data_IF_299585972373
#
_entry.id   IF_299585972373
#
_cell.length_a   1.000
_cell.length_b   1.000
_cell.length_c   1.000
_cell.angle_alpha   90.00
_cell.angle_beta   90.00
_cell.angle_gamma   90.00
#
_symmetry.space_group_name_H-M   'P 1'
#
loop_
_entity.id
_entity.type
_entity.pdbx_description
1 polymer ?
#
# COMPACT_ATOMS: atom_id res chain seq x y z
N UNK A 1 -7.17 6.70 12.27
CA UNK A 1 -6.74 5.19 12.10
C UNK A 1 -7.70 4.09 11.93
N UNK A 2 -8.17 3.22 11.25
CA UNK A 2 -9.32 2.55 11.18
C UNK A 2 -9.11 1.16 10.76
N UNK A 3 -9.73 0.32 11.59
CA UNK A 3 -9.69 -1.60 11.26
C UNK A 3 -10.29 -0.98 9.86
N UNK A 4 -10.16 -2.14 9.02
CA UNK A 4 -10.75 -2.43 7.68
C UNK A 4 -11.53 -3.69 7.66
N UNK A 5 -10.49 -4.67 7.76
CA UNK A 5 -11.12 -6.16 7.91
C UNK A 5 -9.73 -6.94 9.02
N UNK A 6 -10.07 -7.52 9.96
CA UNK A 6 -9.25 -8.80 10.45
C UNK A 6 -8.78 -7.36 11.66
N UNK A 7 -7.75 -8.13 12.77
CA UNK A 7 -7.63 -7.85 13.73
C UNK A 7 -6.95 -5.96 13.63
N UNK A 8 -7.54 -5.35 14.40
CA UNK A 8 -6.91 -3.81 14.65
C UNK A 8 -5.78 -3.91 15.35
N UNK A 9 -4.96 -2.48 14.97
CA UNK A 9 -3.75 -2.10 15.76
C UNK A 9 -4.20 -1.46 16.80
N UNK A 10 -3.56 -1.37 17.74
CA UNK A 10 -4.00 -0.92 19.09
C UNK A 10 -3.59 1.33 18.54
N UNK A 11 -4.26 1.76 18.87
CA UNK A 11 -4.41 3.46 18.29
C UNK A 11 -3.03 4.18 19.05
N UNK A 12 -2.67 4.83 18.11
CA UNK A 12 -1.06 5.43 18.29
C UNK A 12 -1.25 7.40 17.35
N UNK A 13 -0.73 8.12 18.39
CA UNK A 13 -0.83 9.46 18.25
C UNK A 13 0.28 9.92 16.93
N UNK A 14 0.96 9.27 16.98
CA UNK A 14 1.92 9.14 15.75
C UNK A 14 2.81 8.44 15.80
N UNK A 15 3.31 8.03 13.87
CA UNK A 15 4.23 7.18 13.55
C UNK A 15 5.79 7.60 13.24
N UNK A 16 6.62 7.10 13.70
CA UNK A 16 8.22 7.06 13.31
C UNK A 16 8.37 6.31 11.98
N UNK A 17 9.09 6.30 11.11
CA UNK A 17 9.45 5.38 9.72
C UNK A 17 11.14 5.93 9.91
N UNK A 18 11.75 4.51 9.50
CA UNK A 18 13.33 4.71 9.02
C UNK A 18 13.81 3.06 9.59
N UNK A 19 15.47 2.93 9.33
CA UNK A 19 16.16 2.01 10.06
C UNK A 19 15.54 1.42 11.35
N UNK A 20 15.89 2.46 11.93
CA UNK A 20 15.84 2.18 13.81
C UNK A 20 14.43 2.26 14.25
N UNK A 21 14.42 1.09 15.05
CA UNK A 21 13.13 1.08 15.96
C UNK A 21 13.02 1.88 17.12
N UNK A 22 11.90 2.96 17.08
CA UNK A 22 11.80 4.07 18.54
C UNK A 22 11.64 3.09 19.73
N UNK A 23 12.11 3.49 20.91
CA UNK A 23 12.39 2.49 22.07
C UNK A 23 10.79 3.03 22.85
N UNK A 24 10.33 1.98 23.17
CA UNK A 24 8.73 2.19 23.84
C UNK A 24 7.68 2.26 22.95
N UNK A 25 7.66 1.76 21.31
CA UNK A 25 6.97 1.62 20.59
C UNK A 25 5.65 0.60 20.83
N UNK A 26 4.33 1.25 20.81
CA UNK A 26 3.40 0.41 21.03
C UNK A 26 3.29 -1.21 19.79
N UNK A 27 3.72 -0.67 18.75
CA UNK A 27 3.59 -1.72 17.63
C UNK A 27 4.72 -1.03 16.69
N UNK A 28 5.34 -2.56 16.24
CA UNK A 28 6.65 -1.82 14.85
C UNK A 28 5.89 -3.06 13.93
N UNK A 29 6.34 -2.42 12.73
CA UNK A 29 5.92 -3.18 11.55
C UNK A 29 7.05 -2.99 10.72
N UNK A 30 7.78 -3.87 10.40
CA UNK A 30 8.97 -4.37 9.76
C UNK A 30 8.67 -4.89 7.90
N UNK A 31 8.87 -3.97 6.83
CA UNK A 31 9.21 -4.37 5.55
C UNK A 31 10.02 -4.00 4.69
N UNK A 32 10.44 -4.71 3.46
CA UNK A 32 11.42 -4.57 2.85
C UNK A 32 10.92 -3.79 1.16
N UNK A 33 11.64 -2.98 0.76
CA UNK A 33 11.28 -2.76 -1.13
C UNK A 33 12.13 -4.33 -1.62
N UNK A 34 11.42 -4.50 -2.65
CA UNK A 34 11.59 -5.73 -3.38
C UNK A 34 11.70 -5.26 -4.92
N UNK A 35 11.98 -6.42 -5.61
CA UNK A 35 12.21 -6.37 -7.07
C UNK A 35 10.37 -6.18 -7.77
N UNK A 36 10.10 -6.26 -8.58
CA UNK A 36 8.45 -5.90 -9.24
C UNK A 36 7.82 -7.57 -9.49
N UNK A 37 6.57 -7.85 -9.08
CA UNK A 37 6.12 -9.27 -9.10
C UNK A 37 5.34 -9.45 -9.83
N UNK A 38 4.69 -8.71 -10.56
CA UNK A 38 3.67 -8.37 -11.55
C UNK A 38 3.79 -7.63 -12.92
N UNK A 39 3.96 -6.43 -12.51
CA UNK A 39 4.36 -5.59 -13.29
C UNK A 39 5.23 -6.15 -14.45
N UNK A 40 4.33 -6.08 -16.11
CA UNK A 40 5.31 -6.03 -16.96
C UNK A 40 6.38 -4.86 -17.68
N UNK A 41 7.24 -5.27 -18.26
CA UNK A 41 7.85 -4.06 -18.80
C UNK A 41 7.08 -2.81 -19.38
N UNK A 42 6.29 -3.27 -19.73
CA UNK A 42 5.41 -1.69 -20.72
C UNK A 42 4.60 -0.90 -19.98
N UNK A 43 4.49 -1.85 -18.23
CA UNK A 43 3.81 -1.32 -16.99
C UNK A 43 4.86 -0.20 -16.53
N UNK A 44 5.94 -1.02 -16.15
CA UNK A 44 6.90 -0.41 -15.29
C UNK A 44 7.76 0.60 -16.39
N UNK A 45 7.56 0.92 -17.68
CA UNK A 45 7.99 1.83 -18.10
C UNK A 45 7.00 2.71 -18.20
N UNK A 46 5.76 2.60 -18.36
CA UNK A 46 4.28 3.69 -18.73
C UNK A 46 4.63 4.47 -16.54
N UNK A 47 4.58 3.42 -15.37
CA UNK A 47 4.89 4.16 -13.89
C UNK A 47 5.80 5.06 -13.80
N UNK A 48 7.26 4.36 -14.59
CA UNK A 48 8.23 4.87 -14.90
C UNK A 48 8.49 6.29 -15.40
N UNK A 49 7.57 6.45 -16.36
CA UNK A 49 7.88 7.62 -16.92
C UNK A 49 6.24 9.24 -16.24
N UNK A 50 5.61 8.29 -15.39
CA UNK A 50 4.52 9.66 -14.55
C UNK A 50 4.78 9.65 -13.06
N UNK A 51 4.78 8.65 -12.57
CA UNK A 51 5.24 8.48 -10.63
C UNK A 51 6.07 9.47 -10.44
N UNK A 52 6.68 10.25 -9.44
CA UNK A 52 6.99 11.07 -8.62
C UNK A 52 7.53 10.26 -7.41
N UNK A 53 8.59 10.63 -6.74
CA UNK A 53 9.56 10.07 -5.17
C UNK A 53 8.31 10.63 -4.30
N UNK A 54 9.09 10.29 -3.42
CA UNK A 54 8.17 10.50 -1.73
C UNK A 54 8.99 11.48 -1.32
N UNK A 55 8.73 12.17 -0.35
CA UNK A 55 9.03 13.81 0.34
C UNK A 55 9.05 14.71 -0.39
N UNK A 56 8.16 14.97 -1.27
CA UNK A 56 8.09 15.94 -1.92
C UNK A 56 7.34 17.37 -0.77
N UNK A 57 7.78 18.81 -1.67
CA UNK A 57 7.09 19.39 -0.50
C UNK A 57 6.09 19.84 0.07
N UNK A 58 4.67 19.89 -1.13
CA UNK A 58 3.34 19.65 -1.29
C UNK A 58 3.43 18.37 -0.53
N UNK A 59 3.37 17.96 -0.75
CA UNK A 59 3.24 16.11 -0.06
C UNK A 59 2.82 15.90 1.69
N UNK A 60 1.85 17.15 2.07
CA UNK A 60 1.14 16.79 3.57
C UNK A 60 0.78 15.62 4.46
N UNK A 61 -0.02 14.99 3.51
CA UNK A 61 -0.74 14.09 3.69
C UNK A 61 -0.35 12.83 3.50
N UNK A 62 -0.04 11.58 4.00
CA UNK A 62 0.00 10.37 4.21
C UNK A 62 -0.99 9.22 4.47
N UNK A 63 -0.88 8.05 3.82
CA UNK A 63 -1.22 7.12 4.52
C UNK A 63 -0.41 5.65 4.23
N UNK A 64 -0.84 5.06 5.55
CA UNK A 64 -0.02 3.53 6.02
C UNK A 64 -1.06 2.96 5.69
N UNK A 65 -1.12 2.03 4.83
CA UNK A 65 -2.13 0.31 4.66
C UNK A 65 -1.55 -0.85 4.65
N UNK A 66 -0.85 -1.31 6.15
CA UNK A 66 -0.62 -2.38 6.00
C UNK A 66 -1.76 -3.60 5.63
N UNK A 67 -0.91 -4.66 4.67
CA UNK A 67 -2.14 -5.65 4.16
C UNK A 67 -2.04 -7.00 4.37
N UNK A 68 -2.78 -7.55 4.84
CA UNK A 68 -2.15 -9.35 4.65
C UNK A 68 -3.18 -10.06 3.79
N UNK A 69 -2.70 -10.63 2.94
CA UNK A 69 -3.81 -11.70 1.37
C UNK A 69 -3.71 -13.19 2.70
N UNK A 70 -4.95 -13.84 2.07
CA UNK A 70 -5.38 -14.99 2.71
C UNK A 70 -4.18 -16.20 1.97
N UNK A 71 -4.30 -17.27 2.78
CA UNK A 71 -3.37 -18.54 2.22
C UNK A 71 -3.90 -18.80 0.72
N UNK A 72 -4.92 -19.01 0.36
CA UNK A 72 -5.99 -19.12 -0.79
C UNK A 72 -5.11 -18.41 -1.87
N UNK A 73 -4.85 -17.12 -1.62
CA UNK A 73 -4.04 -16.13 -2.10
C UNK A 73 -2.73 -17.12 -2.51
N UNK A 74 -1.70 -17.29 -1.81
CA UNK A 74 -0.63 -17.82 -1.55
C UNK A 74 -0.76 -19.05 -2.37
N UNK A 75 -1.74 -19.83 -2.26
CA UNK A 75 -1.68 -20.81 -2.75
C UNK A 75 -1.46 -20.98 -4.40
N UNK A 76 -1.81 -19.85 -5.17
CA UNK A 76 -2.18 -19.62 -6.32
C UNK A 76 -0.98 -19.64 -7.17
N UNK A 77 -1.00 -20.32 -8.39
CA UNK A 77 0.12 -19.83 -9.41
C UNK A 77 0.49 -18.58 -9.72
N UNK A 78 1.59 -18.21 -10.13
CA UNK A 78 1.95 -16.95 -10.45
C UNK A 78 0.80 -16.55 -11.50
N UNK A 79 0.88 -16.88 -12.56
CA UNK A 79 0.07 -16.43 -13.48
C UNK A 79 -1.36 -15.80 -13.16
N UNK A 80 -1.86 -16.87 -12.07
CA UNK A 80 -3.05 -16.95 -12.01
C UNK A 80 -3.32 -15.23 -11.05
N UNK A 81 -2.42 -15.50 -9.77
CA UNK A 81 -2.25 -14.33 -9.22
C UNK A 81 -1.96 -13.02 -9.61
N UNK A 82 -1.31 -13.12 -11.30
CA UNK A 82 -1.35 -12.11 -12.05
C UNK A 82 -2.61 -11.69 -12.87
N UNK A 83 -3.68 -12.99 -13.36
CA UNK A 83 -4.72 -12.28 -13.63
C UNK A 83 -5.54 -12.03 -12.97
N UNK A 84 -5.45 -12.05 -11.88
CA UNK A 84 -6.18 -11.19 -10.89
C UNK A 84 -6.07 -10.09 -10.81
N UNK A 85 -4.69 -9.84 -10.55
CA UNK A 85 -4.04 -8.77 -10.04
C UNK A 85 -4.06 -7.69 -11.45
N UNK A 86 -4.36 -7.89 -12.41
CA UNK A 86 -4.39 -6.88 -13.42
C UNK A 86 -5.55 -6.82 -14.33
N UNK A 87 -5.59 -8.22 -14.69
CA UNK A 87 -6.44 -8.38 -16.27
C UNK A 87 -7.98 -8.52 -15.07
N UNK A 88 -8.34 -8.76 -14.40
CA UNK A 88 -9.09 -8.96 -14.02
C UNK A 88 -9.79 -7.58 -12.90
N UNK A 89 -8.82 -6.75 -12.00
CA UNK A 89 -8.70 -5.74 -10.93
C UNK A 89 -8.29 -4.51 -11.18
N UNK A 90 -7.76 -4.76 -12.38
CA UNK A 90 -6.65 -3.73 -13.10
C UNK A 90 -5.92 -2.62 -12.56
N UNK A 91 -5.40 -3.29 -11.40
CA UNK A 91 -4.46 -2.47 -10.27
C UNK A 91 -3.61 -1.50 -10.72
N UNK A 92 -2.74 -1.99 -11.64
CA UNK A 92 -1.88 -0.64 -12.21
C UNK A 92 -2.67 -0.16 -12.67
N UNK A 93 -3.66 -0.36 -13.88
CA UNK A 93 -4.50 0.84 -14.63
C UNK A 93 -5.65 1.76 -13.75
N UNK A 94 -5.79 1.06 -12.94
CA UNK A 94 -6.98 2.33 -11.61
C UNK A 94 -5.73 3.20 -11.20
N UNK A 95 -4.43 2.62 -10.76
CA UNK A 95 -3.60 3.41 -9.55
C UNK A 95 -2.79 4.42 -10.47
N UNK A 96 -2.68 4.30 -11.89
CA UNK A 96 -2.07 5.42 -12.66
C UNK A 96 -3.05 6.46 -12.89
N UNK A 97 -4.08 6.40 -12.49
CA UNK A 97 -4.97 7.89 -12.82
C UNK A 97 -5.07 8.66 -11.76
N UNK A 98 -3.91 8.52 -10.73
CA UNK A 98 -3.94 9.20 -9.63
C UNK A 98 -2.64 9.61 -9.55
N UNK A 99 -1.33 9.10 -10.69
CA UNK A 99 -0.19 9.96 -10.90
C UNK A 99 -0.55 10.76 -11.44
N UNK A 100 0.85 12.22 -11.28
CA UNK A 100 1.76 12.29 -10.49
C UNK A 100 1.34 12.43 -8.95
N UNK A 101 -0.10 12.64 -8.71
CA UNK A 101 -0.49 13.12 -7.40
C UNK A 101 -0.30 12.44 -5.74
N UNK A 102 -0.18 11.39 -6.59
CA UNK A 102 0.16 10.38 -5.28
C UNK A 102 1.21 9.55 -5.54
N UNK A 103 2.46 9.83 -4.42
CA UNK A 103 3.41 8.68 -4.45
C UNK A 103 3.18 8.06 -4.05
N UNK A 104 3.94 6.59 -4.14
CA UNK A 104 3.66 5.24 -3.70
C UNK A 104 5.26 4.48 -3.14
N UNK A 105 5.01 4.01 -2.39
CA UNK A 105 6.55 2.61 -1.91
C UNK A 105 5.64 1.34 -1.61
N UNK A 106 5.87 0.19 -1.75
CA UNK A 106 5.50 -0.73 -1.43
C UNK A 106 7.06 -1.43 -0.56
N UNK A 107 6.43 -2.42 0.80
CA UNK A 107 6.89 -3.13 1.16
C UNK A 107 6.45 -4.59 1.43
N UNK A 108 7.73 -5.48 1.27
CA UNK A 108 7.06 -7.26 1.49
C UNK A 108 7.43 -7.16 2.87
N UNK A 109 6.74 -7.81 3.36
CA UNK A 109 7.06 -8.22 5.26
C UNK A 109 6.57 -9.76 5.66
N UNK A 110 5.84 -10.50 4.24
CA UNK A 110 5.43 -11.63 4.56
C UNK A 110 6.47 -12.69 4.76
N UNK A 111 7.92 -12.87 4.06
CA UNK A 111 8.31 -13.93 4.14
C UNK A 111 9.58 -13.38 5.54
N UNK A 112 9.61 -12.44 5.94
CA UNK A 112 9.95 -11.75 7.53
C UNK A 112 9.07 -12.52 8.95
N UNK A 113 7.91 -13.05 8.33
CA UNK A 113 7.17 -13.37 9.42
C UNK A 113 6.55 -12.44 10.17
N UNK A 114 6.65 -11.30 9.43
CA UNK A 114 5.25 -10.21 9.83
C UNK A 114 4.05 -10.35 10.05
N UNK A 115 3.26 -9.94 10.64
CA UNK A 115 1.38 -10.02 10.84
C UNK A 115 1.04 -9.47 9.48
N UNK A 116 1.61 -8.72 9.04
CA UNK A 116 1.22 -8.49 7.44
C UNK A 116 1.92 -8.66 6.88
N UNK A 117 1.34 -9.08 5.03
CA UNK A 117 2.41 -9.27 4.14
C UNK A 117 2.82 -8.20 3.01
N UNK A 118 2.05 -7.45 3.35
CA UNK A 118 2.70 -5.54 2.91
C UNK A 118 2.35 -4.51 3.31
N UNK A 119 3.34 -3.64 3.35
CA UNK A 119 3.24 -2.33 3.99
C UNK A 119 2.93 -1.15 3.02
N UNK A 120 2.03 -0.62 2.43
CA UNK A 120 1.79 0.33 1.80
C UNK A 120 2.04 1.83 2.21
N UNK A 121 2.45 2.50 1.11
CA UNK A 121 2.87 3.77 1.86
C UNK A 121 2.74 4.70 0.34
N UNK A 122 2.02 5.56 1.08
CA UNK A 122 1.49 6.86 -0.12
C UNK A 122 1.62 8.19 0.62
N UNK A 123 1.83 9.25 -0.17
CA UNK A 123 2.09 10.67 0.01
C UNK A 123 1.20 11.16 -0.96
N UNK A 124 0.50 12.34 -0.72
CA UNK A 124 -0.29 13.38 -1.50
C UNK A 124 -0.24 15.06 -0.90
N UNK A 125 -0.68 15.67 -1.50
CA UNK A 125 -0.82 16.91 -1.55
C UNK A 125 -2.48 16.99 -0.72
N UNK A 126 -2.55 17.72 0.21
CA UNK A 126 -4.34 17.69 1.07
C UNK A 126 -5.63 18.00 -0.58
N UNK A 127 -5.23 18.54 -1.27
CA UNK A 127 -6.06 18.68 -2.50
C UNK A 127 -6.28 17.57 -2.88
N UNK A 128 -5.57 16.58 -3.37
CA UNK A 128 -5.38 15.29 -3.80
C UNK A 128 -6.23 14.00 -3.17
N UNK A 129 -6.43 14.29 -1.35
CA UNK A 129 -7.00 13.60 -0.75
C UNK A 129 -8.47 12.67 -1.47
N UNK A 130 -9.38 13.55 -2.02
CA UNK A 130 -10.59 12.70 -1.96
C UNK A 130 -10.42 11.98 -3.32
N UNK A 131 -9.92 11.94 -4.21
CA UNK A 131 -8.70 11.24 -5.59
C UNK A 131 -7.96 10.07 -4.69
N UNK A 132 -7.55 10.25 -3.43
CA UNK A 132 -6.60 8.88 -2.67
C UNK A 132 -7.97 8.00 -2.37
N UNK A 133 -8.75 8.66 -1.91
CA UNK A 133 -9.81 7.81 -1.13
C UNK A 133 -10.47 7.04 -1.94
N UNK A 134 -11.30 7.81 -3.24
CA UNK A 134 -11.70 6.97 -4.01
C UNK A 134 -10.79 6.03 -4.84
N UNK A 135 -9.74 6.20 -4.82
CA UNK A 135 -8.69 4.95 -5.44
C UNK A 135 -8.44 3.77 -4.37
N UNK A 136 -8.84 4.16 -3.27
CA UNK A 136 -8.70 2.99 -2.13
C UNK A 136 -10.03 2.50 -2.32
N UNK A 137 -11.20 3.21 -2.02
CA UNK A 137 -12.52 2.71 -2.19
C UNK A 137 -12.35 1.54 -3.64
N UNK A 138 -12.15 1.96 -4.55
CA UNK A 138 -12.45 1.02 -5.66
C UNK A 138 -11.96 0.13 -5.66
N UNK A 139 -10.33 -0.03 -5.23
CA UNK A 139 -9.39 -1.16 -5.11
C UNK A 139 -10.24 -2.30 -4.29
N UNK A 140 -10.66 -1.61 -3.36
CA UNK A 140 -11.51 -2.77 -1.90
C UNK A 140 -12.49 -3.42 -2.79
N UNK A 141 -13.60 -3.05 -3.87
CA UNK A 141 -13.99 -3.53 -4.68
C UNK A 141 -13.52 -4.71 -5.56
N UNK A 142 -12.65 -4.65 -5.75
CA UNK A 142 -11.77 -5.40 -6.75
C UNK A 142 -12.09 -7.31 -6.48
N UNK A 143 -11.82 -7.61 -7.49
CA UNK A 143 -11.51 -9.30 -7.06
C UNK A 143 -10.64 -9.53 -6.56
N UNK A 144 -9.30 -8.82 -6.31
CA UNK A 144 -8.23 -8.93 -6.06
C UNK A 144 -8.05 -8.92 -4.28
N UNK A 145 -9.34 -7.90 -4.13
CA UNK A 145 -9.43 -7.60 -2.41
C UNK A 145 -10.43 -8.55 -2.07
N UNK A 146 -10.83 -9.48 -2.12
CA UNK A 146 -11.67 -10.63 -2.08
C UNK A 146 -10.80 -11.88 -1.48
N UNK A 147 -8.97 -11.78 -1.30
CA UNK A 147 -8.46 -12.39 -0.85
C UNK A 147 -7.22 -11.44 0.12
N UNK A 148 -7.79 -9.95 0.63
CA UNK A 148 -7.27 -9.63 1.74
C UNK A 148 -8.08 -9.68 3.13
N UNK A 149 -7.18 -10.35 4.04
CA UNK A 149 -7.98 -10.90 5.26
C UNK A 149 -7.93 -9.96 6.50
N UNK A 150 -6.65 -9.06 6.03
CA UNK A 150 -6.76 -8.25 7.10
C UNK A 150 -5.86 -6.74 6.42
N UNK A 151 -6.63 -5.83 6.63
CA UNK A 151 -6.28 -4.47 6.31
C UNK A 151 -6.58 -3.23 7.65
N UNK A 152 -5.81 -2.36 7.81
CA UNK A 152 -6.16 -1.11 8.68
C UNK A 152 -5.45 -0.21 8.19
N UNK A 153 -6.36 0.88 8.18
CA UNK A 153 -6.06 2.19 7.14
C UNK A 153 -5.55 3.13 8.01
N UNK A 154 -4.38 3.72 7.63
CA UNK A 154 -3.30 4.84 8.90
C UNK A 154 -3.37 5.61 8.02
N UNK A 155 -4.67 7.16 8.03
CA UNK A 155 -4.51 8.33 7.56
C UNK A 155 -3.35 9.31 8.52
N UNK A 156 -2.58 10.24 8.27
CA UNK A 156 -1.94 10.36 8.72
C UNK A 156 -1.51 12.13 7.90
N UNK A 157 -1.02 12.95 8.91
CA UNK A 157 -0.59 14.32 8.33
C UNK A 157 0.96 14.48 8.66
N UNK A 158 1.96 15.23 7.77
CA UNK A 158 3.34 15.23 8.03
C UNK A 158 2.92 16.19 9.31
N UNK A 159 3.95 16.23 10.33
CA UNK A 159 4.43 17.24 11.29
C UNK A 159 4.87 18.28 10.44
N UNK A 160 5.05 19.89 11.28
CA UNK A 160 5.46 20.62 11.19
C UNK A 160 6.81 20.70 11.25
#
# INVERSE_FOLDING_TARGET
MSPVCGDPLPPVTAISHGPAVAPGATWTLKGVVSNPRYATASEMKTLGGVQQGLGRGEARCAALIPIRKSEAWWTLAQDERRAIFEEQSRHTARSLRTLPAVARRLHHSRDLGEPFDFLTWFEFAPEHKSMFEDLVAELRQTPEWSFVEREVDIRLKRAG
#
